data_IF_263085378180
#
_entry.id   IF_263085378180
#
_cell.length_a   1.000
_cell.length_b   1.000
_cell.length_c   1.000
_cell.angle_alpha   90.00
_cell.angle_beta   90.00
_cell.angle_gamma   90.00
#
_symmetry.space_group_name_H-M   'P 1'
#
loop_
_entity.id
_entity.type
_entity.pdbx_description
1 polymer ?
#
# COMPACT_ATOMS: atom_id res chain seq x y z
N UNK A 1 25.02 -12.74 0.85
CA UNK A 1 24.13 -13.13 0.66
C UNK A 1 24.99 -13.77 -1.23
N UNK A 2 24.70 -14.83 -1.49
CA UNK A 2 25.16 -15.36 -3.12
C UNK A 2 23.48 -14.74 -3.79
N UNK A 3 24.66 -14.56 -4.89
CA UNK A 3 23.73 -14.05 -7.02
C UNK A 3 22.60 -15.01 -6.74
N UNK A 4 23.07 -16.23 -6.90
CA UNK A 4 21.63 -17.60 -6.28
C UNK A 4 20.14 -16.85 -5.68
N UNK A 5 20.35 -16.68 -4.55
CA UNK A 5 19.54 -16.84 -3.63
C UNK A 5 18.60 -15.24 -4.21
N UNK A 6 19.10 -14.65 -5.04
CA UNK A 6 18.74 -12.70 -5.07
C UNK A 6 18.43 -13.71 -6.44
N UNK A 7 18.52 -14.42 -7.96
CA UNK A 7 17.66 -14.95 -8.68
C UNK A 7 16.44 -15.78 -7.93
N UNK A 8 16.55 -16.75 -7.78
CA UNK A 8 15.72 -17.81 -6.69
C UNK A 8 14.40 -16.87 -6.27
N UNK A 9 14.57 -15.64 -5.58
CA UNK A 9 13.57 -14.98 -4.95
C UNK A 9 13.17 -13.93 -6.46
N UNK A 10 13.31 -13.45 -6.99
CA UNK A 10 13.53 -12.93 -7.92
C UNK A 10 12.18 -13.90 -9.00
N UNK A 11 12.35 -15.13 -9.89
CA UNK A 11 11.98 -16.01 -10.41
C UNK A 11 10.39 -16.48 -9.25
N UNK A 12 10.40 -16.36 -8.34
CA UNK A 12 9.27 -16.51 -7.29
C UNK A 12 8.40 -15.78 -7.32
N UNK A 13 8.75 -14.33 -6.89
CA UNK A 13 8.54 -12.85 -7.50
C UNK A 13 8.04 -12.45 -8.62
N UNK A 14 8.19 -13.20 -9.72
CA UNK A 14 7.29 -12.98 -10.85
C UNK A 14 6.36 -13.58 -11.42
N UNK A 15 6.07 -14.90 -10.71
CA UNK A 15 4.56 -15.15 -10.65
C UNK A 15 3.74 -15.24 -10.21
N UNK A 16 3.59 -14.06 -9.28
CA UNK A 16 2.91 -13.32 -8.23
C UNK A 16 1.99 -12.45 -8.98
N UNK A 17 0.67 -12.29 -9.29
CA UNK A 17 -0.14 -11.82 -9.53
C UNK A 17 0.45 -10.50 -8.11
N UNK A 18 0.16 -8.96 -9.13
CA UNK A 18 -0.08 -7.91 -8.24
C UNK A 18 -1.45 -7.27 -7.57
N UNK A 19 -2.41 -8.14 -8.26
CA UNK A 19 -4.03 -7.69 -7.85
C UNK A 19 -4.05 -8.30 -6.20
N UNK A 20 -4.77 -7.06 -5.81
CA UNK A 20 -5.18 -7.38 -4.32
C UNK A 20 -6.27 -7.96 -4.34
N UNK A 21 -7.19 -8.97 -3.44
CA UNK A 21 -8.69 -9.28 -3.23
C UNK A 21 -8.83 -8.95 -2.01
N UNK A 22 -9.99 -8.10 -2.56
CA UNK A 22 -10.86 -7.17 -0.95
C UNK A 22 -10.78 -8.41 -0.10
N UNK A 23 -11.55 -9.55 -0.35
CA UNK A 23 -12.10 -10.74 0.23
C UNK A 23 -10.80 -11.50 1.13
N UNK A 24 -9.35 -11.22 0.84
CA UNK A 24 -8.32 -12.03 1.60
C UNK A 24 -7.80 -10.99 2.30
N UNK A 25 -8.19 -10.11 2.69
CA UNK A 25 -7.45 -8.76 3.65
C UNK A 25 -7.92 -9.45 5.01
N UNK A 26 -8.77 -10.00 5.20
CA UNK A 26 -9.34 -10.32 6.60
C UNK A 26 -8.70 -11.54 7.04
N UNK A 27 -8.57 -13.08 5.92
CA UNK A 27 -8.01 -14.11 6.43
C UNK A 27 -6.86 -14.40 6.32
N UNK A 28 -5.80 -13.11 6.20
CA UNK A 28 -4.42 -13.35 6.30
C UNK A 28 -3.80 -14.53 5.34
N UNK A 29 -4.11 -14.06 4.04
CA UNK A 29 -3.33 -14.47 2.83
C UNK A 29 -1.92 -14.26 2.57
N UNK A 30 -1.10 -15.69 3.23
CA UNK A 30 0.28 -15.32 3.40
C UNK A 30 0.50 -14.55 2.10
N UNK A 31 0.55 -14.06 0.78
CA UNK A 31 1.29 -13.54 -0.21
C UNK A 31 0.65 -12.26 -0.18
N UNK A 32 -0.36 -11.49 0.79
CA UNK A 32 -0.76 -10.41 0.67
C UNK A 32 0.48 -9.23 0.75
N UNK A 33 1.11 -9.94 1.53
CA UNK A 33 2.46 -8.15 2.01
C UNK A 33 2.99 -8.12 0.86
N UNK A 34 3.32 -9.61 0.31
CA UNK A 34 4.48 -10.08 -1.09
C UNK A 34 3.29 -8.88 -2.10
N UNK A 35 2.27 -9.26 -2.51
CA UNK A 35 1.10 -8.87 -3.62
C UNK A 35 1.22 -7.15 -2.83
N UNK A 36 0.82 -6.66 -1.89
CA UNK A 36 1.50 -4.92 -1.68
C UNK A 36 2.95 -4.22 -2.37
N UNK A 37 3.90 -5.62 -1.81
CA UNK A 37 5.05 -5.05 -2.00
C UNK A 37 5.92 -4.69 -3.71
N UNK A 38 5.11 -5.82 -4.53
CA UNK A 38 4.90 -5.99 -5.93
C UNK A 38 4.51 -4.44 -6.13
N UNK A 39 3.31 -4.57 -6.09
CA UNK A 39 2.45 -3.35 -6.66
C UNK A 39 3.03 -2.07 -6.20
N UNK A 40 3.39 -1.76 -4.62
CA UNK A 40 4.03 -0.36 -4.54
C UNK A 40 5.61 -0.30 -5.35
N UNK A 41 6.15 -1.04 -5.60
CA UNK A 41 7.24 -1.91 -6.91
C UNK A 41 6.85 -1.16 -8.39
N UNK A 42 5.80 -1.28 -8.44
CA UNK A 42 5.12 -1.61 -10.11
C UNK A 42 4.88 0.18 -10.27
N UNK A 43 3.85 0.95 -9.12
CA UNK A 43 3.98 1.93 -8.84
C UNK A 43 5.46 3.24 -8.97
N UNK A 44 6.23 2.69 -8.51
CA UNK A 44 7.42 3.37 -8.30
C UNK A 44 7.94 3.29 -9.64
N UNK A 45 8.23 2.20 -10.55
CA UNK A 45 8.94 2.18 -12.24
C UNK A 45 7.55 2.67 -13.07
N UNK A 46 6.38 3.07 -12.84
CA UNK A 46 5.05 3.24 -13.61
C UNK A 46 5.74 5.09 -13.31
N UNK A 47 6.26 5.70 -12.23
CA UNK A 47 6.54 7.00 -12.08
C UNK A 47 8.04 6.97 -12.55
N UNK A 48 8.94 6.22 -12.70
CA UNK A 48 10.17 6.29 -13.30
C UNK A 48 9.99 6.86 -15.11
N UNK A 49 9.02 5.89 -15.47
CA UNK A 49 8.69 5.81 -16.92
C UNK A 49 7.42 6.63 -17.63
N UNK A 50 6.64 7.70 -16.65
CA UNK A 50 6.26 8.96 -16.61
C UNK A 50 7.30 9.78 -17.27
N UNK A 51 6.84 10.19 -18.84
CA UNK A 51 7.96 10.66 -18.95
C UNK A 51 7.66 11.82 -19.78
N UNK A 52 6.10 12.59 -20.09
CA UNK A 52 5.63 13.65 -20.73
C UNK A 52 3.93 13.99 -20.37
N UNK A 53 4.07 15.48 -19.33
CA UNK A 53 5.42 15.83 -18.69
C UNK A 53 5.43 14.86 -17.25
N UNK A 54 6.61 14.75 -17.04
CA UNK A 54 7.24 13.75 -15.66
C UNK A 54 6.75 15.18 -14.49
N UNK A 55 5.81 13.89 -13.78
CA UNK A 55 5.47 14.43 -12.69
C UNK A 55 6.45 14.10 -11.60
N UNK A 56 6.65 15.56 -11.12
CA UNK A 56 8.07 15.61 -9.92
C UNK A 56 9.06 14.77 -9.53
N UNK A 57 9.50 14.77 -10.93
CA UNK A 57 10.96 13.49 -10.83
C UNK A 57 11.83 14.31 -9.53
N UNK A 58 11.86 15.29 -8.96
CA UNK A 58 13.04 15.19 -7.87
C UNK A 58 12.73 14.78 -6.74
N UNK A 59 11.18 14.71 -6.37
CA UNK A 59 11.13 13.93 -5.57
C UNK A 59 11.22 12.75 -5.35
N UNK A 60 11.11 11.74 -6.63
CA UNK A 60 11.09 10.32 -6.58
C UNK A 60 12.18 9.95 -5.85
N UNK A 61 13.86 10.19 -5.75
CA UNK A 61 14.95 9.36 -5.22
C UNK A 61 14.61 9.38 -3.65
N UNK A 62 13.61 10.79 -3.20
CA UNK A 62 13.28 10.86 -1.36
C UNK A 62 12.42 9.98 -1.60
N UNK A 63 11.34 9.69 -2.26
CA UNK A 63 9.88 8.87 -2.11
C UNK A 63 10.50 7.12 -1.59
N UNK A 64 11.48 7.01 -2.67
CA UNK A 64 12.12 5.65 -2.55
C UNK A 64 12.88 5.43 -1.68
N UNK A 65 13.82 6.40 -0.98
CA UNK A 65 14.67 6.34 -0.27
C UNK A 65 13.69 6.17 1.42
N UNK A 66 12.70 6.61 1.27
CA UNK A 66 11.57 6.61 2.80
C UNK A 66 10.42 5.49 2.64
N UNK A 67 10.44 4.85 1.47
CA UNK A 67 9.88 3.58 0.96
C UNK A 67 10.67 2.37 1.62
N UNK A 68 12.00 2.76 1.45
CA UNK A 68 12.67 1.18 1.69
C UNK A 68 12.33 0.86 2.75
N UNK A 69 12.27 0.79 4.66
CA UNK A 69 11.84 0.60 5.15
C UNK A 69 10.43 -0.11 4.99
N UNK A 70 9.26 0.39 4.43
CA UNK A 70 8.33 -0.22 4.38
C UNK A 70 8.59 -1.69 3.41
N UNK A 71 8.84 -1.53 2.27
CA UNK A 71 9.19 -2.56 1.49
C UNK A 71 9.76 -3.77 1.93
N UNK A 72 10.91 -3.42 3.07
CA UNK A 72 11.77 -4.44 3.73
C UNK A 72 10.77 -5.11 4.47
N UNK A 73 9.81 -4.37 5.02
CA UNK A 73 9.10 -5.01 6.48
C UNK A 73 8.03 -6.03 5.60
N UNK A 74 7.58 -5.74 4.53
CA UNK A 74 6.68 -6.04 3.37
C UNK A 74 7.26 -7.60 3.34
N UNK A 75 8.42 -7.85 2.50
CA UNK A 75 9.16 -8.54 2.31
C UNK A 75 9.69 -9.67 2.98
N UNK A 76 9.41 -8.87 4.80
CA UNK A 76 9.77 -9.90 5.21
C UNK A 76 8.60 -10.68 6.26
N UNK A 77 7.52 -10.28 5.98
CA UNK A 77 6.15 -10.15 6.79
C UNK A 77 5.92 -10.16 8.08
N UNK A 78 7.15 -8.93 8.59
CA UNK A 78 6.83 -8.00 9.95
C UNK A 78 5.93 -7.45 9.97
N UNK A 79 5.34 -6.67 8.92
CA UNK A 79 4.31 -5.64 9.06
C UNK A 79 3.63 -6.04 10.18
N UNK A 80 2.69 -4.99 10.86
CA UNK A 80 1.54 -5.53 12.22
C UNK A 80 0.22 -5.47 10.84
N UNK A 81 -0.53 -6.90 11.31
CA UNK A 81 -1.47 -6.81 10.63
C UNK A 81 -2.62 -5.57 10.52
N UNK A 82 -2.77 -4.98 11.85
CA UNK A 82 -3.67 -3.73 11.40
C UNK A 82 -3.24 -2.06 10.28
N UNK A 83 -1.73 -2.22 10.57
CA UNK A 83 -1.53 -1.43 9.44
C UNK A 83 -1.14 -2.34 7.91
N UNK A 84 -0.94 -3.66 7.76
CA UNK A 84 -1.43 -4.37 6.83
C UNK A 84 -2.83 -4.35 5.81
N UNK A 85 -3.64 -4.48 7.01
CA UNK A 85 -5.10 -3.99 6.73
C UNK A 85 -5.28 -2.81 6.03
N UNK A 86 -4.87 -1.79 6.50
CA UNK A 86 -5.61 -0.92 6.04
C UNK A 86 -4.33 -0.23 4.74
N UNK A 87 -3.17 -0.75 4.96
CA UNK A 87 -1.96 -0.29 3.66
C UNK A 87 -2.76 -0.90 2.59
N UNK A 88 -3.29 -2.35 2.54
CA UNK A 88 -3.61 -3.19 1.47
C UNK A 88 -4.94 -2.86 0.99
N UNK A 89 -5.85 -2.03 1.56
CA UNK A 89 -7.24 -1.81 1.69
C UNK A 89 -6.80 -0.47 0.50
N UNK A 90 -6.07 0.73 1.07
CA UNK A 90 -5.30 1.87 -0.05
C UNK A 90 -5.36 1.68 -1.28
N UNK A 91 -4.19 0.16 -1.48
CA UNK A 91 -3.48 -0.38 -2.54
C UNK A 91 -4.85 -0.72 -3.16
N UNK A 92 -5.53 -1.58 -2.91
CA UNK A 92 -6.81 -2.34 -3.57
C UNK A 92 -7.71 -1.19 -3.96
N UNK A 93 -8.07 -0.14 -3.56
CA UNK A 93 -8.58 1.04 -3.81
C UNK A 93 -8.22 2.21 -5.11
N UNK A 94 -6.47 1.91 -4.95
CA UNK A 94 -5.84 2.57 -5.80
C UNK A 94 -6.15 1.68 -7.12
N UNK A 95 -5.82 0.46 -7.15
CA UNK A 95 -5.89 -0.71 -8.23
C UNK A 95 -7.29 -0.38 -9.26
N UNK A 96 -8.20 -0.13 -8.22
CA UNK A 96 -9.80 0.34 -8.76
C UNK A 96 -10.06 1.80 -9.61
N UNK A 97 -8.78 2.70 -9.56
CA UNK A 97 -8.71 4.29 -9.76
C UNK A 97 -9.52 4.95 -8.97
N UNK A 98 -9.79 4.49 -7.94
CA UNK A 98 -11.03 4.69 -6.38
C UNK A 98 -10.14 5.98 -5.55
N UNK A 99 -9.62 7.16 -6.07
CA UNK A 99 -8.72 7.94 -5.19
C UNK A 99 -9.26 8.54 -3.83
N UNK A 100 -10.74 9.03 -4.35
CA UNK A 100 -11.66 9.21 -2.32
C UNK A 100 -11.59 7.99 -1.45
N UNK A 101 -11.67 6.94 -1.87
CA UNK A 101 -11.81 5.94 -1.25
C UNK A 101 -10.69 5.38 -0.77
N UNK A 102 -9.48 5.86 -1.52
CA UNK A 102 -7.92 5.04 -0.95
C UNK A 102 -7.77 6.98 0.00
N UNK A 103 -7.97 7.95 -0.37
CA UNK A 103 -7.42 8.85 0.47
C UNK A 103 -8.37 8.94 2.05
N UNK A 104 -9.86 8.27 2.02
CA UNK A 104 -10.56 7.98 3.18
C UNK A 104 -9.54 7.36 3.60
N UNK A 105 -9.35 5.60 3.05
CA UNK A 105 -8.22 4.99 3.76
C UNK A 105 -6.71 5.47 4.59
N UNK A 106 -6.48 6.52 3.68
CA UNK A 106 -5.17 6.93 3.87
C UNK A 106 -5.56 7.81 5.28
N UNK A 107 -6.52 8.62 5.48
CA UNK A 107 -6.34 9.67 6.58
C UNK A 107 -6.54 8.38 7.80
N UNK A 108 -7.33 7.44 7.52
CA UNK A 108 -7.47 6.32 8.76
C UNK A 108 -5.85 5.83 9.28
N UNK A 109 -5.24 5.36 8.35
CA UNK A 109 -3.62 4.72 8.71
C UNK A 109 -3.01 5.88 9.09
N UNK A 110 -3.06 7.49 8.73
CA UNK A 110 -2.36 8.53 8.84
C UNK A 110 -2.93 8.98 10.65
N UNK A 111 -3.92 8.77 10.89
CA UNK A 111 -4.58 8.92 12.26
C UNK A 111 -4.08 7.98 13.20
N UNK A 112 -4.11 6.56 12.94
CA UNK A 112 -3.96 5.53 13.14
C UNK A 112 -5.00 4.24 14.10
N UNK A 113 -6.17 5.22 13.06
CA UNK A 113 -7.69 4.42 12.78
C UNK A 113 -7.54 3.35 12.27
N UNK A 114 -7.38 2.19 12.46
CA UNK A 114 -7.40 0.92 11.34
C UNK A 114 -9.28 1.14 11.49
N UNK A 115 -9.97 1.07 10.76
CA UNK A 115 -11.03 0.71 10.47
C UNK A 115 -11.44 -0.05 9.29
N UNK A 116 -12.15 -1.18 9.36
CA UNK A 116 -12.40 -1.80 8.55
C UNK A 116 -13.34 -1.24 7.21
N UNK A 117 -13.63 -0.93 6.02
CA UNK A 117 -14.39 -0.49 5.22
C UNK A 117 -16.11 -0.61 5.53
N UNK A 118 -16.70 0.57 5.63
CA UNK A 118 -17.92 0.74 6.71
C UNK A 118 -18.76 0.39 5.08
N UNK A 119 -19.41 -1.05 5.27
CA UNK A 119 -20.13 -2.10 4.10
C UNK A 119 -19.47 -3.08 4.03
N UNK A 120 -18.13 -3.81 4.32
CA UNK A 120 -18.02 -5.21 4.32
C UNK A 120 -18.13 -6.06 5.78
N UNK A 121 -19.40 -6.34 5.73
CA UNK A 121 -20.07 -6.82 7.38
C UNK A 121 -19.38 -8.17 7.56
N UNK A 122 -18.21 -7.70 8.52
CA UNK A 122 -17.41 -8.77 9.18
C UNK A 122 -18.40 -9.88 9.67
N UNK A 123 -19.37 -10.76 9.13
CA UNK A 123 -19.66 -12.21 9.62
C UNK A 123 -19.09 -12.86 10.01
N UNK A 124 -18.34 -13.20 10.59
CA UNK A 124 -17.46 -13.89 11.61
C UNK A 124 -17.84 -13.86 13.02
N UNK A 125 -18.70 -14.80 13.60
CA UNK A 125 -18.96 -14.59 14.82
C UNK A 125 -17.53 -15.14 15.83
N UNK A 126 -16.79 -14.62 16.31
CA UNK A 126 -16.14 -15.25 17.43
C UNK A 126 -15.52 -13.96 17.85
N UNK A 127 -16.67 -12.98 18.45
CA UNK A 127 -15.99 -11.40 19.12
C UNK A 127 -16.03 -11.89 20.56
N UNK A 128 -14.79 -12.75 21.00
CA UNK A 128 -13.88 -13.29 22.31
C UNK A 128 -14.32 -11.28 22.86
N UNK A 129 -15.03 -11.20 23.96
CA UNK A 129 -14.98 -10.41 24.80
C UNK A 129 -13.69 -9.73 25.08
N UNK A 130 -12.91 -8.60 25.41
CA UNK A 130 -12.01 -8.08 26.29
C UNK A 130 -10.45 -7.66 25.46
N UNK A 131 -11.19 -6.92 24.03
CA UNK A 131 -10.09 -6.00 23.65
C UNK A 131 -9.87 -4.62 22.99
N UNK A 132 -10.62 -4.01 24.21
CA UNK A 132 -10.70 -2.77 23.99
C UNK A 132 -9.28 -1.88 24.37
N UNK A 133 -9.54 -2.01 25.53
CA UNK A 133 -8.32 -1.57 26.27
C UNK A 133 -6.27 -1.85 25.54
N UNK A 134 -5.99 -2.86 24.99
CA UNK A 134 -5.11 -3.38 24.22
C UNK A 134 -4.66 -2.75 22.96
N UNK A 135 -5.75 -2.70 22.15
CA UNK A 135 -6.12 -1.99 20.96
C UNK A 135 -5.55 -0.71 21.23
N UNK A 136 -6.11 0.19 22.14
CA UNK A 136 -5.66 1.51 22.60
C UNK A 136 -3.99 1.99 22.35
N UNK A 137 -3.56 0.99 23.15
CA UNK A 137 -1.93 1.41 23.80
C UNK A 137 -1.06 1.56 22.30
N UNK A 138 -1.37 0.01 21.55
CA UNK A 138 -0.57 -0.87 20.28
C UNK A 138 -1.12 0.26 19.09
N UNK A 139 -2.11 1.15 19.33
CA UNK A 139 -2.52 2.58 18.18
C UNK A 139 -1.57 3.36 18.44
N UNK A 140 -1.22 3.84 20.14
CA UNK A 140 -0.70 4.96 20.52
C UNK A 140 1.25 4.85 19.93
N UNK A 141 1.56 3.71 20.08
CA UNK A 141 2.75 2.85 19.43
C UNK A 141 3.01 3.36 18.40
N UNK A 142 2.89 2.81 17.37
CA UNK A 142 2.98 2.77 15.80
C UNK A 142 3.22 3.62 15.44
N UNK A 143 2.34 4.48 15.73
CA UNK A 143 2.46 6.13 15.10
C UNK A 143 3.87 7.04 15.77
N UNK A 144 4.18 6.34 16.61
CA UNK A 144 5.35 7.25 17.37
C UNK A 144 6.60 7.36 16.61
N UNK A 145 6.83 6.12 15.84
CA UNK A 145 8.23 5.40 14.76
C UNK A 145 8.38 6.44 13.84
N UNK A 146 9.65 7.45 13.95
CA UNK A 146 9.93 8.13 12.58
C UNK A 146 9.90 7.61 11.43
N UNK A 147 10.07 6.63 11.41
CA UNK A 147 10.50 6.18 10.04
C UNK A 147 9.03 5.30 9.66
N UNK A 148 7.92 5.04 10.18
CA UNK A 148 6.57 4.56 10.30
C UNK A 148 6.06 6.06 9.70
N UNK A 149 5.70 7.48 10.24
CA UNK A 149 5.42 8.09 9.75
C UNK A 149 6.19 8.75 8.31
N UNK A 150 6.95 8.33 7.94
CA UNK A 150 8.12 8.95 7.08
C UNK A 150 7.91 8.34 5.49
N UNK A 151 7.51 6.76 5.66
CA UNK A 151 6.98 5.94 4.85
C UNK A 151 4.76 6.46 4.29
N UNK A 152 4.45 6.20 5.71
CA UNK A 152 2.88 6.82 5.05
C UNK A 152 2.78 7.63 4.57
N UNK A 153 3.69 9.16 4.75
CA UNK A 153 3.98 10.15 4.14
C UNK A 153 3.69 9.48 2.97
N UNK A 154 4.80 9.14 2.35
CA UNK A 154 5.12 8.39 0.77
C UNK A 154 4.19 8.26 0.36
N UNK A 155 3.54 7.11 0.81
CA UNK A 155 2.16 6.37 0.57
C UNK A 155 1.04 7.18 -0.19
N UNK A 156 1.00 8.59 0.50
CA UNK A 156 -0.50 9.71 0.08
C UNK A 156 0.13 10.29 -1.52
N UNK A 157 1.63 10.33 -1.11
CA UNK A 157 2.45 10.76 -2.50
C UNK A 157 2.52 9.36 -3.99
N UNK A 158 2.24 8.72 -3.38
CA UNK A 158 2.09 7.18 -4.56
C UNK A 158 0.27 7.89 -5.06
N UNK A 159 -0.68 8.08 -3.81
CA UNK A 159 -1.67 8.22 -4.28
C UNK A 159 -1.98 9.50 -5.05
N UNK A 160 -0.98 10.69 -4.84
CA UNK A 160 -1.56 11.59 -6.13
C UNK A 160 -0.68 11.65 -7.21
N UNK A 161 0.43 10.81 -7.15
CA UNK A 161 0.80 9.98 -8.30
C UNK A 161 0.21 9.89 -9.30
N UNK A 162 -0.41 8.73 -8.52
CA UNK A 162 -1.61 7.74 -9.40
C UNK A 162 -2.52 8.62 -10.42
N UNK A 163 -3.13 9.24 -8.91
CA UNK A 163 -4.50 10.30 -9.56
C UNK A 163 -3.86 11.27 -10.72
N UNK A 164 -3.03 12.10 -10.74
CA UNK A 164 -2.24 12.16 -11.91
C UNK A 164 -1.50 11.72 -12.86
N UNK A 165 -1.08 10.50 -13.03
CA UNK A 165 -1.37 9.50 -14.03
C UNK A 165 -2.83 9.31 -14.70
N UNK A 166 -3.75 8.50 -14.12
CA UNK A 166 -4.52 8.68 -14.52
C UNK A 166 -5.15 9.23 -15.57
N UNK A 167 -5.17 10.74 -14.67
CA UNK A 167 -6.21 12.07 -15.34
C UNK A 167 -4.92 12.59 -16.91
N UNK A 168 -3.88 12.14 -16.88
CA UNK A 168 -2.96 12.37 -17.99
C UNK A 168 -3.25 11.28 -19.02
N UNK A 169 -3.63 10.23 -18.95
CA UNK A 169 -3.93 9.25 -20.04
C UNK A 169 -5.44 9.87 -20.42
N UNK A 170 -6.14 9.85 -19.90
CA UNK A 170 -7.66 10.19 -20.16
C UNK A 170 -7.45 11.54 -20.43
N UNK A 171 -6.67 12.35 -20.81
CA UNK A 171 -6.77 13.67 -21.29
C UNK A 171 -6.02 13.20 -23.30
N UNK A 172 -5.43 12.45 -23.28
CA UNK A 172 -4.48 12.02 -24.60
C UNK A 172 -5.41 11.18 -25.05
N UNK A 173 -6.52 10.48 -24.92
CA UNK A 173 -7.70 9.59 -25.37
C UNK A 173 -8.50 10.85 -26.37
N UNK A 174 -9.07 11.84 -26.03
CA UNK A 174 -10.12 12.88 -26.00
C UNK A 174 -9.69 13.61 -27.54
N UNK A 175 -8.38 13.75 -27.58
CA UNK A 175 -7.57 14.41 -28.57
C UNK A 175 -7.32 13.30 -29.91
N UNK A 176 -7.78 12.36 -30.23
CA UNK A 176 -7.32 11.50 -31.30
C UNK A 176 -8.85 10.98 -31.38
N UNK A 177 -10.28 11.40 -31.39
CA UNK A 177 -11.31 11.39 -31.56
C UNK A 177 -12.20 12.78 -32.36
#
# INVERSE_FOLDING_TARGET
MSTEKIQEVIERERNISNTIDPLSIPDGDPQLQLKCNLYIHQLIKEWETTSDPPYLPERLPEVKRNLLPLLVQLRKSTLPTNLLTTLASILYHLQQSEYDNANQRYMDLSIGNASWPIGVASVGIHSSSNTSTALGAARANVMKDKTTKDWILQIKRLITFSAAFDNAESSSEDDQS
#
